data_IF_427028142804
#
_entry.id   IF_427028142804
#
_cell.length_a   1.000
_cell.length_b   1.000
_cell.length_c   1.000
_cell.angle_alpha   90.00
_cell.angle_beta   90.00
_cell.angle_gamma   90.00
#
_symmetry.space_group_name_H-M   'P 1'
#
loop_
_entity.id
_entity.type
_entity.pdbx_description
1 polymer ?
#
# COMPACT_ATOMS: atom_id res chain seq x y z
N UNK A 1 -12.60 22.15 -7.77
CA UNK A 1 -11.54 21.62 -6.71
C UNK A 1 -11.90 20.08 -6.44
N UNK A 2 -11.72 19.48 -7.25
CA UNK A 2 -11.82 18.19 -7.02
C UNK A 2 -11.17 17.47 -5.51
N UNK A 3 -11.82 17.32 -4.68
CA UNK A 3 -11.50 17.06 -3.10
C UNK A 3 -10.29 15.80 -3.46
N UNK A 4 -9.01 16.57 -2.79
CA UNK A 4 -8.40 15.62 -3.23
C UNK A 4 -7.67 14.62 -2.45
N UNK A 5 -8.90 14.72 -1.48
CA UNK A 5 -8.62 12.92 -0.17
C UNK A 5 -9.61 11.82 -1.28
N UNK A 6 -10.53 12.16 -2.16
CA UNK A 6 -11.17 11.04 -2.90
C UNK A 6 -9.84 10.51 -3.83
N UNK A 7 -8.85 11.28 -4.54
CA UNK A 7 -8.12 10.88 -5.88
C UNK A 7 -6.55 10.08 -4.94
N UNK A 8 -6.51 10.68 -3.44
CA UNK A 8 -5.96 9.70 -2.44
C UNK A 8 -6.49 8.33 -2.29
N UNK A 9 -7.90 7.81 -2.33
CA UNK A 9 -7.81 6.44 -1.86
C UNK A 9 -8.15 5.77 -3.38
N UNK A 10 -8.64 6.30 -4.33
CA UNK A 10 -8.34 5.79 -5.52
C UNK A 10 -6.89 5.10 -6.04
N UNK A 11 -5.53 6.15 -5.72
CA UNK A 11 -4.77 5.51 -5.88
C UNK A 11 -4.23 4.57 -4.76
N UNK A 12 -4.81 4.68 -3.47
CA UNK A 12 -4.33 3.77 -3.14
C UNK A 12 -5.35 2.00 -3.37
N UNK A 13 -6.18 2.36 -4.07
CA UNK A 13 -7.36 0.93 -4.83
C UNK A 13 -6.44 0.70 -5.96
N UNK A 14 -5.95 1.74 -6.62
CA UNK A 14 -4.89 0.97 -7.64
C UNK A 14 -4.13 0.50 -7.35
N UNK A 15 -3.14 0.80 -6.43
CA UNK A 15 -1.40 -0.10 -5.81
C UNK A 15 -2.38 -1.06 -5.07
N UNK A 16 -3.26 -1.33 -4.33
CA UNK A 16 -3.87 -2.59 -4.00
C UNK A 16 -4.09 -3.47 -4.73
N UNK A 17 -4.84 -3.45 -5.63
CA UNK A 17 -5.92 -4.26 -7.33
C UNK A 17 -4.24 -4.58 -8.15
N UNK A 18 -2.88 -3.93 -8.55
CA UNK A 18 -1.62 -3.92 -9.21
C UNK A 18 -1.50 -4.94 -8.34
N UNK A 19 -0.90 -4.98 -6.73
CA UNK A 19 -0.19 -5.55 -5.59
C UNK A 19 -1.04 -7.42 -5.89
N UNK A 20 -1.94 -7.07 -5.88
CA UNK A 20 -3.19 -8.29 -6.31
C UNK A 20 -2.90 -8.67 -7.69
N UNK A 21 -3.17 -8.68 -8.45
CA UNK A 21 -2.94 -8.87 -9.63
C UNK A 21 -1.20 -9.50 -9.86
N UNK A 22 -0.34 -8.52 -9.38
CA UNK A 22 1.22 -9.10 -9.46
C UNK A 22 1.09 -10.43 -9.18
N UNK A 23 0.34 -10.46 -8.04
CA UNK A 23 0.37 -12.15 -6.97
C UNK A 23 0.19 -12.94 -7.79
N UNK A 24 -1.17 -13.25 -8.27
CA UNK A 24 -1.94 -13.89 -9.12
C UNK A 24 -0.81 -13.85 -10.55
N UNK A 25 -0.42 -13.38 -11.18
CA UNK A 25 0.41 -13.33 -12.45
C UNK A 25 1.97 -14.12 -11.82
N UNK A 26 2.39 -13.87 -10.63
CA UNK A 26 3.86 -14.27 -10.03
C UNK A 26 3.51 -15.86 -10.14
N UNK A 27 2.09 -16.09 -9.44
CA UNK A 27 1.87 -17.48 -9.24
C UNK A 27 1.55 -18.36 -10.83
N UNK A 28 0.91 -18.02 -11.78
CA UNK A 28 1.23 -18.04 -13.40
C UNK A 28 2.43 -18.22 -13.42
N UNK A 29 3.05 -17.46 -13.81
CA UNK A 29 5.00 -17.80 -14.22
C UNK A 29 5.58 -18.44 -13.43
N UNK A 30 5.13 -18.77 -12.04
CA UNK A 30 5.80 -19.86 -11.39
C UNK A 30 5.12 -21.27 -12.22
N UNK A 31 4.33 -21.71 -12.16
CA UNK A 31 3.33 -22.80 -12.83
C UNK A 31 4.38 -22.98 -14.32
N UNK A 32 4.32 -21.55 -15.40
CA UNK A 32 5.35 -21.90 -16.95
C UNK A 32 5.97 -22.23 -16.56
N UNK A 33 6.99 -22.50 -15.62
CA UNK A 33 8.74 -22.47 -15.46
C UNK A 33 9.45 -21.39 -15.71
N UNK A 34 9.20 -20.35 -15.08
CA UNK A 34 9.98 -19.03 -15.27
C UNK A 34 10.12 -18.12 -14.23
N UNK A 35 10.88 -18.92 -13.35
CA UNK A 35 11.26 -18.88 -12.10
C UNK A 35 11.51 -17.21 -11.66
N UNK A 36 12.57 -16.67 -12.76
CA UNK A 36 13.25 -15.69 -12.63
C UNK A 36 12.15 -14.08 -12.55
N UNK A 37 11.04 -14.66 -13.30
CA UNK A 37 10.24 -13.33 -14.05
C UNK A 37 9.10 -13.30 -12.69
N UNK A 38 8.76 -14.80 -12.23
CA UNK A 38 7.67 -15.37 -10.94
C UNK A 38 8.93 -14.03 -9.68
N UNK A 39 9.99 -14.31 -9.42
CA UNK A 39 10.85 -13.93 -8.15
C UNK A 39 10.71 -11.95 -8.30
N UNK A 40 11.00 -11.68 -9.71
CA UNK A 40 10.56 -9.83 -9.88
C UNK A 40 9.23 -9.31 -9.87
N UNK A 41 8.45 -10.10 -10.24
CA UNK A 41 6.93 -9.66 -10.07
C UNK A 41 6.40 -10.22 -8.58
N UNK A 42 7.10 -11.23 -7.68
CA UNK A 42 6.36 -11.45 -6.40
C UNK A 42 7.46 -9.89 -5.67
N UNK A 43 8.78 -9.56 -5.77
CA UNK A 43 9.31 -8.41 -5.12
C UNK A 43 8.09 -7.05 -5.28
N UNK A 44 7.82 -6.97 -6.97
CA UNK A 44 7.21 -5.95 -7.51
C UNK A 44 5.54 -6.12 -6.27
N UNK A 45 4.83 -6.94 -6.51
CA UNK A 45 3.84 -6.91 -5.62
C UNK A 45 4.22 -6.80 -4.25
N UNK A 46 5.64 -7.02 -3.47
CA UNK A 46 5.83 -6.42 -2.39
C UNK A 46 5.68 -4.88 -2.04
N UNK A 47 6.32 -4.39 -2.88
CA UNK A 47 6.97 -3.57 -3.17
C UNK A 47 5.30 -2.08 -2.94
N UNK A 48 4.16 -2.82 -4.33
CA UNK A 48 2.90 -2.26 -4.60
C UNK A 48 1.85 -2.23 -3.46
N UNK A 49 2.35 -3.30 -2.51
CA UNK A 49 2.46 -3.57 -1.17
C UNK A 49 2.28 -2.27 0.11
N UNK A 50 3.72 -2.25 0.07
CA UNK A 50 4.61 -1.26 0.57
C UNK A 50 4.04 0.63 0.12
N UNK A 51 3.67 0.10 -1.05
CA UNK A 51 2.79 1.52 -1.85
C UNK A 51 1.43 2.09 -1.48
N UNK A 52 0.79 0.89 -0.87
CA UNK A 52 -0.61 1.30 -0.55
C UNK A 52 -0.69 1.39 0.53
N UNK A 53 0.37 0.79 1.92
CA UNK A 53 0.07 1.52 3.46
C UNK A 53 0.53 2.51 3.58
N UNK A 54 0.96 3.14 2.50
CA UNK A 54 1.22 4.97 2.99
C UNK A 54 0.17 5.51 3.66
N UNK A 55 -1.10 4.56 3.61
CA UNK A 55 -2.09 5.93 3.95
C UNK A 55 -2.83 5.40 5.59
N UNK A 56 -2.48 3.98 5.92
CA UNK A 56 -2.14 3.45 7.36
C UNK A 56 -1.49 4.32 7.88
N UNK A 57 -0.38 4.59 7.58
CA UNK A 57 0.63 5.05 8.35
C UNK A 57 0.51 6.21 8.33
N UNK A 58 -0.45 7.15 8.00
CA UNK A 58 -0.45 8.64 7.84
C UNK A 58 -1.55 8.73 9.04
N UNK A 59 -2.79 7.77 8.94
CA UNK A 59 -3.82 7.74 10.05
C UNK A 59 -3.24 7.33 11.26
N UNK A 60 -1.93 6.32 11.49
CA UNK A 60 -1.60 6.13 12.54
C UNK A 60 -0.35 7.35 13.11
N UNK A 61 0.26 7.77 12.77
CA UNK A 61 0.98 8.78 12.62
C UNK A 61 0.05 10.16 13.12
N UNK A 62 -1.18 10.49 12.72
CA UNK A 62 -1.65 11.55 12.86
C UNK A 62 -2.40 10.87 14.09
N UNK A 63 -2.74 9.55 14.13
CA UNK A 63 -3.32 9.28 15.23
C UNK A 63 -2.53 9.50 16.66
N UNK A 64 -1.25 9.00 16.78
CA UNK A 64 -0.27 9.27 17.22
C UNK A 64 -0.05 10.57 17.50
N UNK A 65 0.34 11.49 17.23
CA UNK A 65 0.29 12.95 16.99
C UNK A 65 -1.11 13.58 17.81
N UNK A 66 -2.01 12.97 17.33
CA UNK A 66 -3.71 13.65 18.05
C UNK A 66 -3.60 13.05 19.70
N UNK A 67 -3.00 11.88 19.65
CA UNK A 67 -2.94 11.36 21.47
C UNK A 67 -1.71 11.95 21.79
N UNK A 68 -0.90 12.85 21.04
CA UNK A 68 0.20 13.49 21.92
C UNK A 68 -0.30 14.67 22.58
N UNK A 69 -0.61 15.21 21.51
CA UNK A 69 -1.15 16.79 21.85
C UNK A 69 -2.43 16.70 22.58
N UNK A 70 -2.87 15.49 23.20
CA UNK A 70 -4.52 15.93 24.00
C UNK A 70 -3.39 15.42 25.57
N UNK A 71 -2.39 14.86 25.66
CA UNK A 71 -1.41 14.65 26.92
C UNK A 71 -0.98 15.65 27.33
N UNK A 72 -0.46 16.75 26.10
CA UNK A 72 0.42 18.14 26.12
C UNK A 72 -0.45 19.70 26.60
N UNK A 73 -2.06 18.98 25.92
CA UNK A 73 -2.93 20.41 26.00
C UNK A 73 -3.68 20.40 27.63
N UNK A 74 -3.41 19.56 28.43
CA UNK A 74 -3.88 19.62 29.38
C UNK A 74 -2.70 19.79 30.84
N UNK A 75 -2.14 21.16 30.62
CA UNK A 75 -1.46 21.68 31.68
C UNK A 75 -1.92 23.38 31.62
#
# INVERSE_FOLDING_TARGET
MINSNISKIIITFAFFYSALMCNFKAIELYDNGHFTLSYFIWFCSFLALMGALRFQIAKIIYFIIKKKKQYYGKK
#
